data_IF_141015721187
#
_entry.id   IF_141015721187
#
_cell.length_a   1.000
_cell.length_b   1.000
_cell.length_c   1.000
_cell.angle_alpha   90.00
_cell.angle_beta   90.00
_cell.angle_gamma   90.00
#
_symmetry.space_group_name_H-M   'P 1'
#
loop_
_entity.id
_entity.type
_entity.pdbx_description
1 polymer ?
#
# COMPACT_ATOMS: atom_id res chain seq x y z
N UNK A 1 3.02 -13.96 17.10
CA UNK A 1 1.74 -13.83 17.44
C UNK A 1 0.93 -14.94 16.52
N UNK A 2 -0.13 -15.23 17.12
CA UNK A 2 -1.25 -16.00 16.65
C UNK A 2 -2.20 -15.17 15.87
N UNK A 3 -2.19 -15.87 14.95
CA UNK A 3 -3.76 -14.91 14.03
C UNK A 3 -4.61 -15.16 14.60
N UNK A 4 -5.78 -14.18 14.10
CA UNK A 4 -7.11 -14.09 14.82
C UNK A 4 -6.89 -13.45 15.91
N UNK A 5 -5.94 -13.81 17.16
CA UNK A 5 -6.25 -13.52 18.79
C UNK A 5 -6.44 -12.01 18.84
N UNK A 6 -6.82 -11.31 19.75
CA UNK A 6 -6.33 -10.18 20.04
C UNK A 6 -5.16 -9.07 19.80
N UNK A 7 -4.22 -9.89 20.01
CA UNK A 7 -2.81 -9.13 19.87
C UNK A 7 -2.48 -9.48 18.43
N UNK A 8 -2.95 -9.72 17.71
CA UNK A 8 -2.85 -10.06 16.03
C UNK A 8 -3.59 -8.62 16.01
N UNK A 9 -4.68 -8.30 16.09
CA UNK A 9 -6.04 -7.43 15.28
C UNK A 9 -5.00 -6.24 15.45
N UNK A 10 -4.56 -6.00 17.42
CA UNK A 10 -3.84 -4.68 17.83
C UNK A 10 -2.81 -4.64 16.62
N UNK A 11 -1.64 -5.27 16.62
CA UNK A 11 -0.60 -5.53 15.71
C UNK A 11 -0.85 -4.79 14.32
N UNK A 12 -2.19 -5.21 13.56
CA UNK A 12 -2.61 -4.89 12.39
C UNK A 12 -3.34 -3.67 12.51
N UNK A 13 -4.06 -3.10 13.07
CA UNK A 13 -4.32 -1.68 13.65
C UNK A 13 -2.78 -0.87 14.03
N UNK A 14 -2.26 -1.37 14.44
CA UNK A 14 -0.84 -0.62 14.66
C UNK A 14 -0.08 -0.24 13.33
N UNK A 15 -0.11 -1.45 12.90
CA UNK A 15 0.67 -1.49 11.17
C UNK A 15 0.33 -0.28 10.03
N UNK A 16 -1.19 -0.40 10.57
CA UNK A 16 -2.20 0.60 9.88
C UNK A 16 -1.98 1.81 10.12
N UNK A 17 -1.89 2.33 11.29
CA UNK A 17 -2.03 3.77 12.10
C UNK A 17 -0.47 4.28 11.65
N UNK A 18 0.66 3.20 11.39
CA UNK A 18 1.80 3.96 11.33
C UNK A 18 2.12 3.98 10.21
N UNK A 19 1.69 3.38 8.90
CA UNK A 19 1.76 3.55 7.51
C UNK A 19 0.44 4.92 7.18
N UNK A 20 -0.49 5.37 7.74
CA UNK A 20 -0.58 7.02 6.94
C UNK A 20 -0.15 7.68 8.15
N UNK A 21 0.62 7.52 9.15
CA UNK A 21 1.34 8.10 9.73
C UNK A 21 2.86 8.74 9.06
N UNK A 22 3.49 7.89 8.32
CA UNK A 22 4.50 7.83 7.66
C UNK A 22 4.26 8.33 5.90
N UNK A 23 2.98 8.38 6.08
CA UNK A 23 2.59 9.07 4.85
C UNK A 23 2.52 10.49 5.19
N UNK A 24 2.27 11.10 5.90
CA UNK A 24 2.49 12.29 6.26
C UNK A 24 3.36 13.10 6.18
N UNK A 25 4.14 12.43 6.27
CA UNK A 25 5.88 13.02 6.69
C UNK A 25 6.61 12.85 5.77
N UNK A 26 6.04 11.37 5.07
CA UNK A 26 7.40 11.22 3.42
C UNK A 26 6.57 11.21 2.57
N UNK A 27 5.31 11.43 1.76
CA UNK A 27 4.19 11.98 0.20
C UNK A 27 4.30 13.15 0.55
N UNK A 28 4.53 13.51 -0.62
CA UNK A 28 3.99 14.66 -0.99
C UNK A 28 2.20 14.92 -1.08
N UNK A 29 1.90 15.87 -0.74
CA UNK A 29 0.27 15.94 -0.61
C UNK A 29 -0.40 15.04 -1.45
N UNK A 30 -0.35 15.31 -2.50
CA UNK A 30 -1.12 14.92 -4.14
C UNK A 30 -0.95 13.02 -3.72
N UNK A 31 0.41 12.96 -3.40
CA UNK A 31 0.61 10.94 -3.61
C UNK A 31 -0.12 10.20 -2.28
N UNK A 32 0.18 11.21 -1.28
CA UNK A 32 0.04 10.80 0.10
C UNK A 32 -2.41 10.71 0.14
N UNK A 33 -2.90 11.85 -0.98
CA UNK A 33 -4.23 11.69 -0.94
C UNK A 33 -4.26 10.19 -1.53
N UNK A 34 -3.98 9.61 -2.72
CA UNK A 34 -4.50 8.64 -3.31
C UNK A 34 -3.63 7.29 -2.41
N UNK A 35 -2.54 7.56 -1.76
CA UNK A 35 -1.84 6.57 -0.99
C UNK A 35 -3.18 5.78 0.28
N UNK A 36 -3.84 6.62 1.22
CA UNK A 36 -4.00 7.01 2.51
C UNK A 36 -5.78 6.25 1.82
N UNK A 37 -6.07 6.79 0.66
CA UNK A 37 -7.31 5.64 -0.08
C UNK A 37 -7.33 4.50 -0.42
N UNK A 38 -5.92 4.30 -0.69
CA UNK A 38 -6.07 2.95 -1.27
C UNK A 38 -5.56 1.81 0.55
N UNK A 39 -4.87 2.64 1.17
CA UNK A 39 -4.22 1.83 2.45
C UNK A 39 -5.93 1.72 2.83
N UNK A 40 -6.82 2.18 3.19
CA UNK A 40 -7.91 2.46 3.75
C UNK A 40 -8.69 1.23 3.35
N UNK A 41 -8.88 1.18 1.84
CA UNK A 41 -9.78 0.22 1.10
C UNK A 41 -9.14 -1.28 0.98
N UNK A 42 -7.56 -1.36 0.91
CA UNK A 42 -7.02 -2.33 1.25
C UNK A 42 -7.32 -3.24 2.48
N UNK A 43 -6.93 -2.46 3.63
CA UNK A 43 -7.12 -2.55 5.06
C UNK A 43 -8.53 -3.12 5.67
N UNK A 44 -9.47 -2.70 5.07
CA UNK A 44 -10.92 -3.03 5.08
C UNK A 44 -11.10 -4.19 4.20
N UNK A 45 -11.05 -4.42 2.97
CA UNK A 45 -11.24 -5.92 2.28
C UNK A 45 -10.35 -6.76 2.88
N UNK A 46 -9.39 -6.80 3.50
CA UNK A 46 -8.73 -7.37 3.85
C UNK A 46 -9.23 -7.53 5.46
N UNK A 47 -9.91 -7.17 6.14
CA UNK A 47 -10.31 -7.58 7.71
C UNK A 47 -10.57 -8.82 8.12
N UNK A 48 -11.38 -9.23 6.99
CA UNK A 48 -12.42 -10.67 7.19
C UNK A 48 -11.76 -11.69 6.15
N UNK A 49 -10.56 -11.77 5.84
CA UNK A 49 -10.34 -12.51 5.03
C UNK A 49 -9.33 -13.57 6.10
N UNK A 50 -9.42 -14.85 5.47
CA UNK A 50 -8.64 -16.08 6.08
C UNK A 50 -6.99 -15.69 6.18
N UNK A 51 -6.89 -16.80 7.36
CA UNK A 51 -5.42 -16.74 7.14
C UNK A 51 -3.97 -16.87 6.28
N UNK A 52 -4.11 -17.44 5.12
CA UNK A 52 -3.98 -17.77 4.12
C UNK A 52 -3.75 -16.62 3.10
N UNK A 53 -4.70 -15.53 3.45
CA UNK A 53 -4.57 -14.36 2.37
C UNK A 53 -4.01 -12.81 3.60
N UNK A 54 -5.02 -12.91 4.90
CA UNK A 54 -4.08 -12.20 5.89
C UNK A 54 -2.65 -12.19 6.52
N UNK A 55 -2.00 -13.61 6.57
CA UNK A 55 -1.28 -13.44 7.09
C UNK A 55 0.54 -12.70 5.68
N UNK A 56 0.22 -12.49 4.43
CA UNK A 56 1.00 -12.57 3.86
C UNK A 56 0.77 -11.31 3.59
N UNK A 57 -0.27 -10.74 3.33
CA UNK A 57 -0.63 -8.84 3.35
C UNK A 57 -0.47 -8.22 4.22
N UNK A 58 0.07 -8.46 5.76
CA UNK A 58 0.37 -7.76 6.88
C UNK A 58 1.99 -7.88 7.00
N UNK A 59 2.66 -9.26 6.35
CA UNK A 59 4.01 -9.01 6.14
C UNK A 59 4.14 -8.23 4.77
N UNK A 60 3.66 -8.39 4.27
CA UNK A 60 3.60 -7.19 2.63
C UNK A 60 3.66 -5.36 3.24
N UNK A 61 2.37 -5.18 4.28
CA UNK A 61 2.23 -4.04 4.16
C UNK A 61 3.60 -3.52 5.54
N UNK A 62 4.10 -4.85 6.04
CA UNK A 62 5.08 -4.27 7.14
C UNK A 62 6.46 -3.94 6.21
N UNK A 63 6.71 -4.36 5.02
CA UNK A 63 8.04 -4.74 4.78
C UNK A 63 7.67 -3.16 3.51
N UNK A 64 6.17 -2.67 3.09
CA UNK A 64 5.68 -1.73 2.73
C UNK A 64 6.57 -0.16 3.18
N UNK A 65 5.91 -0.22 5.07
CA UNK A 65 6.31 0.49 6.06
C UNK A 65 7.64 0.70 6.43
N UNK A 66 8.43 -0.56 5.99
CA UNK A 66 9.45 -0.29 6.26
C UNK A 66 10.90 0.45 4.91
N UNK A 67 9.82 0.37 4.04
CA UNK A 67 10.57 1.15 3.07
C UNK A 67 10.48 2.69 3.34
N UNK A 68 9.10 2.76 3.26
CA UNK A 68 8.79 4.29 3.60
C UNK A 68 9.50 4.91 4.39
N UNK A 69 10.05 4.30 5.56
CA UNK A 69 11.05 4.75 6.62
C UNK A 69 12.21 4.89 6.17
N UNK A 70 12.97 4.46 5.48
CA UNK A 70 14.07 4.28 4.80
C UNK A 70 14.29 5.32 3.95
N UNK A 71 13.40 5.66 2.81
CA UNK A 71 13.32 5.88 2.04
C UNK A 71 13.66 7.94 2.45
N UNK A 72 14.53 8.22 2.18
CA UNK A 72 14.66 9.74 1.97
C UNK A 72 14.77 10.51 0.84
N UNK A 73 14.44 9.97 -0.39
CA UNK A 73 14.13 10.91 -1.56
C UNK A 73 13.10 10.20 -2.13
N UNK A 74 11.65 11.33 -3.07
CA UNK A 74 10.81 10.53 -3.64
C UNK A 74 10.95 9.34 -4.67
N UNK A 75 12.06 9.40 -5.24
CA UNK A 75 12.31 8.46 -6.32
C UNK A 75 12.91 7.17 -5.46
N UNK A 76 13.56 7.33 -4.19
CA UNK A 76 13.39 5.49 -3.82
C UNK A 76 12.35 4.92 -3.29
N UNK A 77 11.17 5.88 -3.74
CA UNK A 77 9.93 4.76 -2.96
C UNK A 77 9.15 4.11 -3.60
N UNK A 78 8.99 2.83 -3.70
CA UNK A 78 8.97 1.95 -4.41
C UNK A 78 9.94 1.20 -5.25
N UNK A 79 9.50 0.02 -5.62
CA UNK A 79 10.71 -0.61 -6.60
C UNK A 79 10.06 -0.96 -8.05
N UNK A 80 10.61 -1.18 -9.00
CA UNK A 80 10.61 -1.53 -10.11
C UNK A 80 10.31 -3.29 -10.41
N UNK A 81 8.95 -3.27 -10.77
CA UNK A 81 8.24 -4.55 -11.32
C UNK A 81 9.55 -5.22 -11.94
N UNK A 82 10.23 -6.31 -11.42
CA UNK A 82 10.73 -6.91 -12.54
C UNK A 82 9.70 -7.69 -13.62
N UNK A 83 10.75 -7.99 -14.77
CA UNK A 83 10.18 -8.30 -16.10
C UNK A 83 9.41 -9.96 -15.61
N UNK A 84 10.17 -10.58 -14.69
CA UNK A 84 9.17 -12.00 -14.22
C UNK A 84 8.11 -11.73 -13.57
N UNK A 85 8.31 -10.69 -12.48
CA UNK A 85 6.66 -10.52 -11.46
C UNK A 85 5.68 -9.98 -12.77
N UNK A 86 5.85 -9.22 -13.46
CA UNK A 86 5.07 -8.48 -14.65
C UNK A 86 4.53 -9.63 -15.06
N UNK A 87 5.09 -11.10 -15.80
CA UNK A 87 4.81 -12.06 -16.62
C UNK A 87 3.87 -12.74 -15.37
N UNK A 88 4.35 -13.19 -14.48
CA UNK A 88 3.30 -14.24 -13.15
C UNK A 88 2.19 -13.33 -12.97
N UNK A 89 2.23 -12.72 -13.24
CA UNK A 89 0.99 -11.25 -12.63
C UNK A 89 -0.34 -12.21 -13.33
N UNK A 90 -1.43 -12.43 -12.42
CA UNK A 90 -2.97 -12.59 -13.18
C UNK A 90 -3.44 -12.03 -13.34
N UNK A 91 -4.57 -12.04 -13.73
CA UNK A 91 -5.70 -11.18 -14.87
C UNK A 91 -6.24 -10.22 -13.70
N UNK A 92 -6.31 -10.53 -12.67
CA UNK A 92 -7.19 -10.06 -11.25
C UNK A 92 -5.87 -8.40 -11.03
N UNK A 93 -4.76 -8.66 -10.61
CA UNK A 93 -3.50 -8.21 -10.49
C UNK A 93 -3.33 -7.32 -11.70
N UNK A 94 -3.20 -7.52 -12.77
CA UNK A 94 -2.82 -6.68 -14.05
C UNK A 94 -4.06 -5.53 -13.87
N UNK A 95 -5.29 -6.21 -13.57
CA UNK A 95 -6.28 -4.86 -13.88
C UNK A 95 -6.54 -3.82 -13.16
N UNK A 96 -6.02 -4.64 -11.22
CA UNK A 96 -5.48 -3.54 -10.69
C UNK A 96 -4.45 -2.47 -10.60
N UNK A 97 -3.55 -3.03 -11.14
CA UNK A 97 -2.09 -2.14 -11.25
C UNK A 97 -2.46 -1.20 -12.35
N UNK A 98 -3.56 -1.42 -13.41
CA UNK A 98 -4.03 -0.42 -14.95
C UNK A 98 -5.09 0.44 -14.26
N UNK A 99 -5.70 -0.16 -13.05
CA UNK A 99 -6.41 1.12 -12.04
C UNK A 99 -5.72 1.96 -11.56
N UNK A 100 -4.81 1.38 -10.53
CA UNK A 100 -4.00 2.67 -10.34
C UNK A 100 -3.30 3.42 -10.77
N UNK A 101 -2.51 2.97 -12.08
CA UNK A 101 -1.94 3.81 -12.94
C UNK A 101 -2.68 4.97 -12.96
N UNK A 102 -3.97 4.57 -13.79
CA UNK A 102 -4.81 5.74 -14.33
C UNK A 102 -5.43 6.66 -13.15
N UNK A 103 -5.54 6.18 -11.76
CA UNK A 103 -6.12 7.06 -10.96
C UNK A 103 -5.02 7.94 -10.50
N UNK A 104 -3.65 7.35 -10.71
CA UNK A 104 -2.46 8.56 -10.19
C UNK A 104 -2.37 9.29 -11.05
N UNK A 105 -2.73 9.00 -12.58
CA UNK A 105 -2.29 9.75 -14.34
C UNK A 105 -3.65 10.89 -13.82
N UNK A 106 -4.55 10.40 -13.29
CA UNK A 106 -5.81 11.32 -13.21
C UNK A 106 -5.43 12.46 -11.81
N UNK A 107 -4.75 12.36 -10.67
CA UNK A 107 -4.52 13.09 -9.81
C UNK A 107 -3.43 14.09 -10.25
N UNK A 108 -2.45 13.66 -11.00
CA UNK A 108 -1.37 14.53 -11.21
C UNK A 108 -2.06 15.28 -12.57
N UNK A 109 -3.04 15.32 -13.39
CA UNK A 109 -3.63 16.31 -13.95
C UNK A 109 -4.18 17.24 -13.57
N UNK A 110 -4.25 17.66 -12.31
CA UNK A 110 -5.61 17.98 -11.57
C UNK A 110 -4.23 19.02 -11.01
N UNK A 111 -3.27 19.15 -10.52
CA UNK A 111 -2.30 19.76 -10.35
C UNK A 111 -1.49 20.85 -11.01
N UNK A 112 -1.84 20.70 -12.53
CA UNK A 112 -1.10 21.09 -13.28
C UNK A 112 -1.82 22.50 -13.90
N UNK A 113 -3.29 22.95 -13.76
CA UNK A 113 -3.74 24.03 -13.67
C UNK A 113 -3.95 24.97 -12.19
N UNK A 114 -2.64 25.51 -11.93
CA UNK A 114 -2.47 26.44 -11.12
C UNK A 114 -1.42 27.43 -11.89
#
# INVERSE_FOLDING_TARGET
MSFGTGAWRESVLHLYRDILRTHRTTLPRTLRILGDKYVREEFKLHKTAGKQHAVPFVSQWQQYLDQLRRTSNLDDIGRHLSTEELETMDVEQRSQMGKLKKEAESIGARDGKG
#
